data_IF_301873641867
#
_entry.id   IF_301873641867
#
_cell.length_a   1.000
_cell.length_b   1.000
_cell.length_c   1.000
_cell.angle_alpha   90.00
_cell.angle_beta   90.00
_cell.angle_gamma   90.00
#
_symmetry.space_group_name_H-M   'P 1'
#
loop_
_entity.id
_entity.type
_entity.pdbx_description
1 polymer ?
#
# COMPACT_ATOMS: atom_id res chain seq x y z
N UNK A 1 -18.97 -6.52 -4.59
CA UNK A 1 -17.58 -7.01 -3.45
C UNK A 1 -16.87 -7.80 -4.65
N UNK A 2 -14.99 -7.47 -4.24
CA UNK A 2 -14.09 -7.78 -4.57
C UNK A 2 -13.23 -7.68 -3.58
N UNK A 3 -12.54 -9.24 -3.85
CA UNK A 3 -11.36 -9.68 -2.53
C UNK A 3 -10.13 -9.84 -3.56
N UNK A 4 -8.54 -9.01 -3.04
CA UNK A 4 -7.92 -9.32 -3.84
C UNK A 4 -6.79 -10.30 -2.60
N UNK A 5 -6.14 -11.34 -3.50
CA UNK A 5 -5.45 -12.00 -2.98
C UNK A 5 -3.86 -11.89 -3.12
N UNK A 6 -3.29 -11.78 -1.65
CA UNK A 6 -1.46 -12.24 -2.35
C UNK A 6 -1.03 -13.31 -3.22
N UNK A 7 0.20 -12.80 -4.20
CA UNK A 7 0.53 -13.87 -4.61
C UNK A 7 1.97 -14.45 -3.45
N UNK A 8 2.39 -15.47 -3.48
CA UNK A 8 3.27 -16.12 -2.74
C UNK A 8 4.79 -15.28 -2.54
N UNK A 9 4.47 -14.82 -1.13
CA UNK A 9 5.65 -13.97 -0.50
C UNK A 9 7.10 -13.35 -1.35
N UNK A 10 7.70 -15.39 -1.78
CA UNK A 10 8.69 -15.24 -2.23
C UNK A 10 8.72 -14.42 -3.99
N UNK A 11 7.50 -14.47 -4.25
CA UNK A 11 7.18 -13.82 -6.17
C UNK A 11 7.10 -12.14 -5.87
N UNK A 12 7.11 -11.39 -4.70
CA UNK A 12 6.53 -10.35 -4.72
C UNK A 12 7.36 -9.61 -5.74
N UNK A 13 6.95 -8.98 -6.63
CA UNK A 13 7.47 -7.76 -7.36
C UNK A 13 8.30 -6.87 -6.44
N UNK A 14 8.43 -6.62 -5.16
CA UNK A 14 8.91 -5.52 -4.36
C UNK A 14 10.07 -6.22 -3.93
N UNK A 15 10.25 -7.58 -4.15
CA UNK A 15 11.44 -8.26 -4.14
C UNK A 15 12.91 -7.95 -4.98
N UNK A 16 12.32 -7.50 -6.18
CA UNK A 16 13.98 -7.44 -7.05
C UNK A 16 14.13 -6.00 -6.73
N UNK A 17 13.51 -5.06 -6.17
CA UNK A 17 14.46 -3.95 -5.38
C UNK A 17 15.15 -4.20 -4.56
N UNK A 18 14.05 -4.61 -3.57
CA UNK A 18 14.77 -5.04 -2.05
C UNK A 18 14.30 -6.38 -1.25
N UNK A 19 15.70 -7.13 -1.60
CA UNK A 19 15.51 -8.86 -1.62
C UNK A 19 15.39 -8.65 0.08
N UNK A 20 15.28 -8.36 0.89
CA UNK A 20 14.65 -7.81 2.57
C UNK A 20 13.87 -7.34 3.06
N UNK A 21 12.97 -7.04 1.46
CA UNK A 21 11.20 -6.88 1.53
C UNK A 21 10.43 -8.09 2.53
N UNK A 22 10.00 -7.23 4.02
CA UNK A 22 8.93 -8.38 4.33
C UNK A 22 9.86 -9.29 5.19
N UNK A 23 11.26 -9.32 5.01
CA UNK A 23 12.16 -10.35 5.82
C UNK A 23 11.80 -10.71 6.83
N UNK A 24 11.39 -9.77 7.82
CA UNK A 24 11.85 -9.56 9.65
C UNK A 24 10.18 -9.85 9.52
N UNK A 25 9.06 -10.41 8.85
CA UNK A 25 7.57 -10.95 9.09
C UNK A 25 8.04 -12.87 9.56
N UNK A 26 7.70 -12.93 10.64
CA UNK A 26 7.44 -14.25 11.16
C UNK A 26 6.31 -14.91 10.67
N UNK A 27 6.68 -16.39 10.20
CA UNK A 27 5.35 -16.90 10.07
C UNK A 27 4.69 -17.55 11.63
N UNK A 28 3.15 -17.23 11.83
CA UNK A 28 2.48 -17.71 12.83
C UNK A 28 2.14 -19.08 12.30
N UNK A 29 3.45 -19.97 13.29
CA UNK A 29 3.20 -21.66 13.06
C UNK A 29 1.87 -22.10 13.39
N UNK A 30 1.49 -21.37 14.15
CA UNK A 30 -0.07 -21.79 14.86
C UNK A 30 -1.35 -21.31 13.83
N UNK A 31 -1.28 -20.75 12.93
CA UNK A 31 -1.74 -20.38 11.92
C UNK A 31 -2.50 -21.81 10.81
N UNK A 32 -3.85 -22.19 11.12
CA UNK A 32 -4.87 -22.92 10.44
C UNK A 32 -4.84 -22.05 9.13
N UNK A 33 -3.87 -22.72 8.38
CA UNK A 33 -4.10 -22.94 6.72
C UNK A 33 -5.48 -23.15 6.15
N UNK A 34 -6.53 -24.03 6.77
CA UNK A 34 -7.20 -24.45 6.45
C UNK A 34 -8.35 -23.56 6.55
N UNK A 35 -8.36 -22.10 7.19
CA UNK A 35 -9.29 -21.49 7.52
C UNK A 35 -8.96 -20.51 5.80
N UNK A 36 -8.21 -20.10 5.35
CA UNK A 36 -8.69 -19.68 3.46
C UNK A 36 -8.82 -20.25 2.50
N UNK A 37 -8.83 -21.95 3.07
CA UNK A 37 -9.45 -22.78 1.89
C UNK A 37 -10.90 -22.59 2.39
N UNK A 38 -11.75 -22.87 3.49
CA UNK A 38 -12.52 -22.26 3.70
C UNK A 38 -13.27 -20.92 3.43
N UNK A 39 -12.88 -19.87 3.83
CA UNK A 39 -13.36 -18.83 3.33
C UNK A 39 -13.07 -18.36 1.68
N UNK A 40 -12.61 -19.32 0.93
CA UNK A 40 -11.93 -18.85 -0.37
C UNK A 40 -13.50 -19.83 -0.85
N UNK A 41 -13.68 -20.85 -0.68
CA UNK A 41 -14.42 -21.67 -1.26
C UNK A 41 -15.89 -20.90 -0.46
N UNK A 42 -16.05 -20.46 0.49
CA UNK A 42 -17.39 -19.65 1.05
C UNK A 42 -17.32 -18.47 0.14
N UNK A 43 -16.67 -17.80 -0.35
CA UNK A 43 -16.67 -16.58 -1.43
C UNK A 43 -16.90 -16.53 -2.92
N UNK A 44 -16.23 -18.06 -3.17
CA UNK A 44 -16.89 -18.76 -4.62
C UNK A 44 -18.29 -18.97 -4.50
N UNK A 45 -18.64 -19.68 -3.62
CA UNK A 45 -20.48 -20.09 -3.37
C UNK A 45 -20.77 -19.39 -3.35
N UNK A 46 -20.88 -17.54 -3.36
CA UNK A 46 -21.68 -16.71 -3.10
C UNK A 46 -20.98 -15.73 -4.23
N UNK A 47 -20.55 -16.40 -5.54
CA UNK A 47 -20.39 -15.99 -6.52
C UNK A 47 -19.69 -14.60 -6.72
N UNK A 48 -18.61 -14.56 -5.37
CA UNK A 48 -18.31 -12.72 -5.47
C UNK A 48 -16.34 -13.18 -6.07
N UNK A 49 -16.26 -12.20 -6.58
CA UNK A 49 -14.80 -12.11 -7.43
C UNK A 49 -13.84 -12.20 -6.41
N UNK A 50 -13.02 -13.21 -6.64
CA UNK A 50 -11.73 -12.84 -5.93
C UNK A 50 -10.39 -12.70 -7.09
N UNK A 51 -9.70 -12.12 -6.58
CA UNK A 51 -8.60 -11.71 -7.88
C UNK A 51 -7.13 -12.12 -7.48
N UNK A 52 -6.32 -12.82 -7.94
CA UNK A 52 -5.11 -13.14 -7.98
C UNK A 52 -4.13 -13.41 -8.92
N UNK A 53 -3.63 -12.41 -8.74
CA UNK A 53 -1.98 -11.70 -9.88
C UNK A 53 -0.98 -12.68 -9.93
N UNK A 54 -0.07 -12.67 -10.47
CA UNK A 54 1.06 -13.42 -10.20
C UNK A 54 2.02 -12.13 -9.93
N UNK A 55 3.05 -11.90 -9.17
CA UNK A 55 3.66 -11.06 -8.38
C UNK A 55 3.60 -10.22 -7.40
N UNK A 56 1.96 -9.69 -7.74
CA UNK A 56 1.26 -8.46 -6.91
C UNK A 56 0.95 -9.19 -5.76
N UNK A 57 1.01 -8.03 -4.82
CA UNK A 57 0.02 -8.56 -3.21
C UNK A 57 -1.23 -8.00 -3.76
N UNK A 58 -1.97 -8.27 -2.39
CA UNK A 58 -3.76 -7.59 -2.55
C UNK A 58 -4.36 -6.77 -2.62
N UNK A 59 -2.93 -5.37 -2.08
CA UNK A 59 -3.24 -4.35 -1.77
C UNK A 59 -2.74 -3.57 -3.31
N UNK A 60 -1.50 -4.26 -4.28
CA UNK A 60 -1.49 -4.28 -5.49
C UNK A 60 -2.48 -3.93 -6.55
N UNK A 61 -3.70 -5.07 -6.44
CA UNK A 61 -4.32 -5.91 -7.06
C UNK A 61 -5.45 -4.63 -6.82
N UNK A 62 -6.02 -4.37 -5.52
CA UNK A 62 -6.55 -3.61 -5.14
C UNK A 62 -6.86 -1.86 -5.51
N UNK A 63 -5.66 -1.50 -5.59
CA UNK A 63 -5.01 -0.13 -6.33
C UNK A 63 -5.53 0.15 -7.63
N UNK A 64 -5.10 -1.26 -8.58
CA UNK A 64 -5.39 -1.34 -9.74
C UNK A 64 -6.59 -1.27 -10.39
N UNK A 65 -7.41 -2.16 -9.17
CA UNK A 65 -9.06 -1.85 -9.81
C UNK A 65 -9.35 -0.17 -9.28
N UNK A 66 -9.18 0.08 -8.08
CA UNK A 66 -9.51 1.57 -7.75
C UNK A 66 -8.88 2.57 -8.79
N UNK A 67 -8.05 2.36 -9.11
CA UNK A 67 -7.55 3.34 -10.45
C UNK A 67 -8.36 3.01 -11.79
N UNK A 68 -8.77 1.66 -11.91
CA UNK A 68 -9.65 1.20 -13.06
C UNK A 68 -11.43 2.07 -12.85
N UNK A 69 -11.80 1.87 -11.73
CA UNK A 69 -13.17 2.35 -10.89
C UNK A 69 -12.93 3.46 -11.04
N UNK A 70 -11.99 4.29 -10.58
CA UNK A 70 -11.62 5.99 -10.67
C UNK A 70 -12.29 6.54 -12.35
N UNK A 71 -11.89 6.10 -13.23
CA UNK A 71 -11.26 6.45 -14.27
C UNK A 71 -13.03 6.46 -15.01
N UNK A 72 -14.05 5.56 -14.25
CA UNK A 72 -15.48 4.74 -15.57
C UNK A 72 -16.13 5.29 -14.40
N UNK A 73 -16.36 5.78 -13.12
CA UNK A 73 -17.47 5.79 -12.14
C UNK A 73 -16.60 6.68 -11.57
N UNK A 74 -17.94 7.82 -10.95
CA UNK A 74 -17.58 8.65 -10.02
C UNK A 74 -18.50 8.45 -8.53
N UNK A 75 -18.86 7.24 -8.33
CA UNK A 75 -19.59 6.36 -7.14
C UNK A 75 -17.99 6.74 -6.20
N UNK A 76 -18.48 6.38 -4.65
CA UNK A 76 -18.18 6.25 -3.86
C UNK A 76 -17.41 4.94 -3.77
N UNK A 77 -16.13 4.62 -3.63
CA UNK A 77 -15.56 3.70 -3.13
C UNK A 77 -15.03 3.19 -1.30
N UNK A 78 -15.55 1.86 -1.18
CA UNK A 78 -15.40 1.32 -0.24
C UNK A 78 -14.31 0.64 -0.48
N UNK A 79 -13.02 1.03 0.68
CA UNK A 79 -11.95 -0.22 0.51
C UNK A 79 -11.91 -0.85 2.30
N UNK A 80 -12.38 -1.99 2.78
CA UNK A 80 -12.27 -2.50 3.99
C UNK A 80 -11.09 -3.56 4.13
N UNK A 81 -10.17 -3.41 5.26
CA UNK A 81 -8.63 -3.44 5.25
C UNK A 81 -8.53 -3.11 6.66
N UNK A 82 -8.02 -3.59 7.33
CA UNK A 82 -6.90 -3.14 8.51
C UNK A 82 -5.29 -2.24 8.36
N UNK A 83 -4.83 -2.44 7.14
CA UNK A 83 -4.10 -1.96 6.68
C UNK A 83 -3.69 -0.44 6.17
N UNK A 84 -3.05 0.17 6.87
CA UNK A 84 -2.88 1.57 6.83
C UNK A 84 -2.06 2.23 5.36
N UNK A 85 -1.72 1.08 4.69
CA UNK A 85 -1.20 1.69 3.09
C UNK A 85 -2.16 2.24 2.12
N UNK A 86 -3.13 1.69 2.75
CA UNK A 86 -4.81 2.46 1.77
C UNK A 86 -4.82 3.91 2.10
N UNK A 87 -4.29 4.40 3.44
CA UNK A 87 -4.34 5.71 3.48
C UNK A 87 -3.69 6.52 2.88
N UNK A 88 -3.03 5.61 1.76
CA UNK A 88 -2.42 6.90 0.58
C UNK A 88 -3.70 6.68 -0.74
N UNK A 89 -4.64 5.80 -0.85
CA UNK A 89 -5.53 6.23 -1.32
C UNK A 89 -6.86 7.71 -1.05
N UNK A 90 -6.38 7.90 -0.12
CA UNK A 90 -7.76 8.22 1.07
C UNK A 90 -7.74 10.14 -0.29
N UNK A 91 -9.29 10.05 -1.02
CA UNK A 91 -9.80 11.27 -1.46
C UNK A 91 -11.29 11.09 -1.13
N UNK A 92 -11.73 12.32 -2.01
CA UNK A 92 -13.29 13.15 -1.85
C UNK A 92 -14.35 11.84 -2.02
N UNK A 93 -13.72 10.73 -2.73
CA UNK A 93 -14.75 9.34 -3.51
C UNK A 93 -14.58 8.32 -2.51
N UNK A 94 -13.39 8.34 -1.89
CA UNK A 94 -12.96 7.13 -0.98
C UNK A 94 -13.06 7.21 0.59
N UNK A 95 -13.30 6.06 0.65
CA UNK A 95 -13.66 5.64 2.44
C UNK A 95 -13.03 4.61 2.32
N UNK A 96 -12.10 4.51 3.69
CA UNK A 96 -11.57 3.16 4.19
C UNK A 96 -12.01 3.09 5.43
N UNK A 97 -12.45 1.75 5.66
CA UNK A 97 -13.09 1.12 6.97
C UNK A 97 -11.93 0.10 7.51
N UNK A 98 -11.94 -0.08 8.89
CA UNK A 98 -11.44 -1.71 9.25
C UNK A 98 -12.43 -2.63 9.30
N UNK A 99 -11.99 -3.67 10.00
CA UNK A 99 -12.96 -5.15 9.75
C UNK A 99 -13.75 -4.70 10.85
N UNK A 100 -13.97 -3.78 11.50
CA UNK A 100 -15.12 -3.65 12.45
C UNK A 100 -16.41 -2.45 11.77
N UNK A 101 -15.87 -1.68 10.98
CA UNK A 101 -16.73 -1.12 9.93
C UNK A 101 -16.34 0.28 10.67
N UNK A 102 -15.38 1.05 11.29
CA UNK A 102 -14.74 1.71 11.62
C UNK A 102 -13.87 2.44 10.70
N UNK A 103 -14.11 3.98 10.01
CA UNK A 103 -13.65 4.44 9.50
C UNK A 103 -11.90 4.86 9.97
N UNK A 104 -11.37 4.64 9.22
CA UNK A 104 -9.98 4.82 9.38
C UNK A 104 -9.36 5.72 8.88
N UNK A 105 -10.06 6.59 8.55
CA UNK A 105 -9.19 8.37 8.16
C UNK A 105 -8.67 8.73 8.83
N UNK A 106 -8.84 8.84 10.69
CA UNK A 106 -8.14 9.32 11.44
C UNK A 106 -7.30 8.63 12.22
N UNK A 107 -6.63 7.70 11.20
CA UNK A 107 -5.23 7.38 11.64
C UNK A 107 -3.64 7.58 11.20
N UNK A 108 -4.05 8.45 9.95
CA UNK A 108 -3.84 9.13 9.38
C UNK A 108 -3.87 10.48 9.33
N UNK A 109 -3.64 11.50 8.06
CA UNK A 109 -3.96 12.73 7.63
C UNK A 109 -5.06 12.40 6.31
N UNK A 110 -5.81 13.44 6.49
CA UNK A 110 -6.90 13.41 5.18
C UNK A 110 -6.33 13.92 3.82
N UNK A 111 -5.27 13.16 3.74
CA UNK A 111 -4.64 13.51 2.33
C UNK A 111 -3.53 12.30 1.79
N UNK A 112 -3.93 11.89 1.07
CA UNK A 112 -3.50 9.80 0.55
C UNK A 112 -1.92 10.49 0.29
N UNK A 113 -1.67 11.97 -0.36
CA UNK A 113 -0.59 12.01 -0.78
C UNK A 113 0.50 12.34 0.75
N UNK A 114 0.17 12.91 1.60
CA UNK A 114 0.55 13.05 2.92
C UNK A 114 0.61 12.03 3.62
N UNK A 115 0.13 10.57 3.48
CA UNK A 115 0.20 9.94 4.16
C UNK A 115 1.53 9.07 3.84
N UNK A 116 1.26 8.90 1.84
CA UNK A 116 2.67 8.25 1.04
C UNK A 116 3.93 9.10 1.72
N UNK A 117 3.81 10.47 1.64
CA UNK A 117 5.35 10.59 1.69
C UNK A 117 5.87 10.27 3.21
N UNK A 118 4.72 10.77 4.44
CA UNK A 118 4.79 10.70 5.56
C UNK A 118 5.71 8.87 5.70
N UNK A 119 4.69 8.06 5.27
CA UNK A 119 5.21 6.57 5.42
C UNK A 119 6.83 6.66 5.17
N UNK A 120 6.62 7.25 3.19
CA UNK A 120 8.44 6.79 2.98
C UNK A 120 9.28 7.80 3.52
N UNK A 121 9.09 8.88 4.33
CA UNK A 121 10.11 8.82 5.40
C UNK A 121 10.11 8.62 6.17
N UNK A 122 9.45 7.98 7.24
CA UNK A 122 9.89 6.83 8.42
C UNK A 122 9.68 5.85 8.38
N UNK A 123 9.15 5.50 7.02
CA UNK A 123 9.56 4.16 7.05
C UNK A 123 8.65 2.79 7.37
N UNK A 124 8.43 1.48 7.09
CA UNK A 124 7.47 0.54 7.67
C UNK A 124 8.83 -0.46 8.46
N UNK A 125 8.55 -0.70 9.36
CA UNK A 125 9.02 -2.17 10.35
C UNK A 125 8.41 -3.34 9.97
N UNK A 126 7.28 -3.21 9.32
CA UNK A 126 6.45 -4.32 9.22
C UNK A 126 6.93 -4.77 7.66
N UNK A 127 7.59 -4.08 6.65
CA UNK A 127 7.87 -4.28 5.81
C UNK A 127 9.69 -4.15 5.29
N UNK A 128 10.19 -3.99 6.73
CA UNK A 128 11.65 -3.91 6.89
C UNK A 128 12.08 -2.77 5.99
N UNK A 129 11.15 -1.86 5.36
CA UNK A 129 11.52 -0.32 5.20
C UNK A 129 12.14 0.73 6.46
N UNK A 130 13.12 1.34 5.90
CA UNK A 130 13.74 1.56 6.86
C UNK A 130 14.09 3.27 7.03
N UNK A 131 13.26 3.84 7.93
CA UNK A 131 13.27 5.22 7.77
C UNK A 131 14.73 5.90 7.32
N UNK A 132 14.30 6.63 6.81
CA UNK A 132 15.34 7.84 5.30
C UNK A 132 16.63 7.86 6.49
N UNK A 133 16.41 8.68 7.26
CA UNK A 133 17.45 9.55 8.63
C UNK A 133 16.74 9.31 9.79
N UNK A 134 18.26 9.13 10.53
CA UNK A 134 17.99 9.86 12.18
C UNK A 134 17.85 10.85 12.47
N UNK A 135 17.67 11.95 11.35
CA UNK A 135 16.97 13.33 12.19
C UNK A 135 15.27 13.56 11.82
N UNK A 136 15.13 12.47 10.99
CA UNK A 136 13.60 12.76 10.60
C UNK A 136 13.10 12.05 11.68
N UNK A 137 12.16 13.58 12.54
CA UNK A 137 11.78 13.01 13.85
C UNK A 137 10.14 12.94 13.20
N UNK A 138 9.16 12.20 13.76
CA UNK A 138 7.89 11.98 13.39
C UNK A 138 7.08 13.48 13.28
N UNK A 139 7.36 14.75 14.38
CA UNK A 139 7.09 16.16 13.71
C UNK A 139 7.57 16.35 12.15
N UNK A 140 8.80 16.21 11.97
CA UNK A 140 9.56 16.98 10.79
C UNK A 140 9.14 15.90 9.85
N UNK A 141 9.01 15.05 10.18
CA UNK A 141 8.14 14.27 8.92
C UNK A 141 7.35 14.44 8.28
N UNK A 142 6.05 14.62 9.55
CA UNK A 142 4.40 15.75 8.98
C UNK A 142 4.75 16.65 8.32
N UNK A 143 5.99 18.04 9.04
CA UNK A 143 5.67 19.14 8.19
C UNK A 143 6.61 19.02 6.79
N UNK A 144 7.25 18.41 6.72
CA UNK A 144 8.42 17.91 5.11
C UNK A 144 6.83 16.99 4.32
N UNK A 145 6.30 16.26 4.67
CA UNK A 145 5.23 15.61 4.11
C UNK A 145 3.96 16.65 3.28
N UNK A 146 3.91 17.63 4.71
CA UNK A 146 2.78 18.90 4.31
C UNK A 146 3.08 19.83 2.88
N UNK A 147 4.97 20.39 3.05
CA UNK A 147 5.21 21.14 1.88
C UNK A 147 4.85 20.65 0.48
N UNK A 148 4.61 21.72 -0.21
CA UNK A 148 4.38 21.39 -1.64
C UNK A 148 5.26 21.06 -2.33
N UNK A 149 5.19 19.99 -3.69
CA UNK A 149 6.04 18.79 -3.48
C UNK A 149 7.75 19.57 -4.25
N UNK A 150 7.61 20.55 -4.90
CA UNK A 150 8.66 20.66 -5.40
C UNK A 150 10.09 21.34 -3.74
N UNK A 151 9.10 22.17 -2.97
CA UNK A 151 9.72 22.77 -1.80
C UNK A 151 10.59 21.46 -0.91
N UNK A 152 9.59 20.42 -0.77
CA UNK A 152 10.30 18.78 -0.33
C UNK A 152 11.55 18.44 -1.09
N UNK A 153 11.06 17.84 -2.43
CA UNK A 153 12.11 17.37 -3.48
C UNK A 153 13.33 18.19 -2.98
N UNK A 154 13.54 19.94 -3.51
CA UNK A 154 14.53 20.78 -2.69
C UNK A 154 15.42 20.51 -1.75
N UNK A 155 14.09 20.18 -0.64
CA UNK A 155 14.54 20.00 1.04
C UNK A 155 15.60 18.56 0.87
N UNK A 156 14.91 17.93 0.23
CA UNK A 156 15.31 16.27 0.66
C UNK A 156 16.90 16.25 -0.02
N UNK A 157 16.72 17.05 -1.46
CA UNK A 157 18.07 17.30 -2.56
C UNK A 157 19.04 17.94 -1.22
N UNK A 158 18.67 19.25 -0.69
CA UNK A 158 19.83 19.71 0.24
C UNK A 158 20.53 18.71 1.65
N UNK A 159 19.85 18.09 1.89
CA UNK A 159 19.87 17.34 2.92
C UNK A 159 20.29 15.83 2.92
N UNK A 160 21.35 15.73 1.00
CA UNK A 160 21.56 13.96 1.07
C UNK A 160 20.05 13.37 1.12
N UNK A 161 19.05 13.14 1.09
CA UNK A 161 18.07 12.03 1.29
C UNK A 161 16.64 11.87 0.60
N UNK A 162 17.07 12.43 -0.64
CA UNK A 162 16.27 12.41 -2.23
C UNK A 162 16.43 10.52 -2.25
N UNK A 163 17.71 10.34 -2.52
CA UNK A 163 17.77 8.83 -3.21
C UNK A 163 17.04 7.55 -1.84
N UNK A 164 17.75 8.06 -0.52
CA UNK A 164 16.92 6.98 0.33
C UNK A 164 15.35 7.46 0.15
N UNK A 165 14.84 8.67 -0.30
CA UNK A 165 13.34 8.69 -0.31
C UNK A 165 13.03 8.08 -1.60
N UNK A 166 13.60 7.82 -2.45
CA UNK A 166 12.78 7.45 -3.81
C UNK A 166 12.83 6.17 -3.75
N UNK A 167 14.12 5.69 -3.07
CA UNK A 167 13.68 3.97 -2.53
C UNK A 167 12.66 3.90 -1.86
N UNK A 168 12.13 4.48 -0.76
CA UNK A 168 11.42 3.80 0.26
C UNK A 168 10.04 4.26 -0.80
N UNK A 169 9.92 5.01 -1.33
CA UNK A 169 8.56 5.39 -2.78
C UNK A 169 8.55 4.26 -2.97
N UNK A 170 9.58 3.63 -3.82
CA UNK A 170 9.85 2.15 -4.97
C UNK A 170 9.13 1.33 -4.06
N UNK A 171 9.69 1.12 -2.91
CA UNK A 171 8.45 0.05 -2.27
C UNK A 171 7.18 0.36 -1.46
N UNK A 172 6.85 1.93 -1.60
CA UNK A 172 5.48 1.91 -0.49
C UNK A 172 4.38 2.62 -1.41
N UNK A 173 4.82 3.28 -2.88
CA UNK A 173 3.62 3.69 -3.33
C UNK A 173 3.22 2.99 -4.39
N UNK A 174 1.66 2.82 -4.84
CA UNK A 174 1.04 1.81 -5.53
C UNK A 174 1.66 2.21 -6.49
N UNK A 175 2.12 3.55 -7.05
CA UNK A 175 2.24 4.17 -8.24
C UNK A 175 3.42 3.81 -8.73
N UNK A 176 4.33 2.97 -8.38
CA UNK A 176 5.58 2.20 -8.31
C UNK A 176 5.75 0.88 -9.10
N UNK A 177 4.05 0.44 -9.37
CA UNK A 177 3.54 -0.89 -9.86
C UNK A 177 4.24 -0.90 -11.10
N UNK A 178 5.31 -1.52 -12.00
CA UNK A 178 5.81 -2.12 -13.16
C UNK A 178 4.64 -2.34 -14.41
N UNK A 179 4.71 -1.75 -15.02
CA UNK A 179 4.32 -1.53 -16.38
C UNK A 179 3.67 -2.40 -16.72
N UNK A 180 4.14 -3.47 -16.61
CA UNK A 180 4.34 -4.83 -17.02
C UNK A 180 2.48 -5.74 -15.90
N UNK A 181 2.89 -5.78 -14.84
CA UNK A 181 1.58 -6.05 -14.40
C UNK A 181 0.75 -5.48 -14.27
N UNK A 182 0.43 -3.37 -14.95
CA UNK A 182 -0.90 -2.88 -15.05
C UNK A 182 -1.19 -3.23 -16.22
N UNK A 183 -0.79 -3.70 -17.22
CA UNK A 183 -0.53 -4.28 -18.92
C UNK A 183 -1.49 -5.72 -18.43
N UNK A 184 -0.67 -6.50 -17.49
CA UNK A 184 -1.35 -7.91 -17.23
C UNK A 184 -2.65 -7.70 -16.42
N UNK A 185 -2.90 -6.77 -15.80
CA UNK A 185 -4.08 -6.77 -14.99
C UNK A 185 -5.18 -6.09 -16.32
N UNK A 186 -5.12 -4.95 -16.83
CA UNK A 186 -6.07 -4.81 -18.16
C UNK A 186 -6.44 -5.76 -19.72
N UNK A 187 -5.89 -6.83 -19.76
CA UNK A 187 -5.67 -7.86 -20.54
C UNK A 187 -6.55 -8.94 -20.14
#
# INVERSE_FOLDING_TARGET
VIFGIDCPRAKIWRNDIFSEYKATRTRNINFNQNIFKIFYDYIENKNILKLCLDRLEADDIIYLIYNKLKTISKQKKIIITNDNDYLQLIDDSTSIYNMQFKNIKDRGFNNGRINLYYKSLIGDKSDNIQKISSIITKELAIEISSMNENEMYSWLKDKDLLDKFNFNMKLISFDEIPVEYIEKFNN
#
